data_IF_258017370954
#
_entry.id   IF_258017370954
#
_cell.length_a   1.000
_cell.length_b   1.000
_cell.length_c   1.000
_cell.angle_alpha   90.00
_cell.angle_beta   90.00
_cell.angle_gamma   90.00
#
_symmetry.space_group_name_H-M   'P 1'
#
loop_
_entity.id
_entity.type
_entity.pdbx_description
1 polymer ?
#
# COMPACT_ATOMS: atom_id res chain seq x y z
N UNK A 1 10.03 64.69 19.47
CA UNK A 1 10.03 63.29 18.72
C UNK A 1 11.45 62.98 18.50
N UNK A 2 11.64 61.72 19.68
CA UNK A 2 13.04 60.99 19.67
C UNK A 2 12.26 59.55 19.65
N UNK A 3 13.11 59.14 17.95
CA UNK A 3 12.82 57.67 17.76
C UNK A 3 13.09 57.02 18.77
N UNK A 4 12.91 55.70 19.64
CA UNK A 4 13.60 55.08 20.45
C UNK A 4 13.72 53.79 19.62
N UNK A 5 14.92 52.78 20.15
CA UNK A 5 15.87 51.88 19.32
C UNK A 5 15.06 50.51 19.66
N UNK A 6 15.06 49.95 18.75
CA UNK A 6 14.23 48.78 19.51
C UNK A 6 15.28 47.61 19.76
N UNK A 7 15.56 47.54 20.81
CA UNK A 7 16.47 46.32 21.19
C UNK A 7 16.52 44.83 20.16
N UNK A 8 17.62 44.68 20.00
CA UNK A 8 17.71 43.56 19.71
C UNK A 8 18.15 41.80 20.25
N UNK A 9 16.80 41.48 20.70
CA UNK A 9 16.97 40.52 21.52
C UNK A 9 17.34 39.56 20.89
N UNK A 10 18.48 38.98 21.66
CA UNK A 10 19.50 37.75 21.22
C UNK A 10 18.72 36.33 22.19
N UNK A 11 18.32 35.82 20.63
CA UNK A 11 17.97 34.27 21.03
C UNK A 11 19.00 33.79 20.86
N UNK A 12 19.24 32.59 22.37
CA UNK A 12 20.31 31.87 22.64
C UNK A 12 19.78 30.41 21.63
N UNK A 13 20.47 29.98 20.63
CA UNK A 13 21.27 29.15 19.63
C UNK A 13 21.25 28.34 20.47
N UNK A 14 19.75 26.97 21.29
CA UNK A 14 20.45 26.07 21.96
C UNK A 14 20.77 25.08 20.73
N UNK A 15 21.88 24.30 20.96
CA UNK A 15 21.96 23.23 20.22
C UNK A 15 21.05 22.33 20.22
N UNK A 16 20.48 22.10 19.05
CA UNK A 16 19.28 20.81 19.16
C UNK A 16 19.91 19.80 19.10
N UNK A 17 19.92 18.80 20.34
CA UNK A 17 20.38 17.78 20.30
C UNK A 17 19.57 16.66 18.78
N UNK A 18 20.34 16.01 18.37
CA UNK A 18 19.77 14.66 17.53
C UNK A 18 18.53 14.05 18.23
N UNK A 19 17.03 14.09 17.40
CA UNK A 19 16.15 13.51 18.00
C UNK A 19 16.62 11.66 18.17
N UNK A 20 17.13 11.49 19.52
CA UNK A 20 16.96 10.19 20.18
C UNK A 20 15.76 8.91 19.71
N UNK A 21 16.20 7.83 18.93
CA UNK A 21 15.23 7.30 18.44
C UNK A 21 14.21 6.74 19.06
N UNK A 22 13.06 7.52 18.56
CA UNK A 22 11.73 6.35 18.30
C UNK A 22 11.90 6.14 16.60
N UNK A 23 12.34 4.48 16.74
CA UNK A 23 11.87 4.02 15.19
C UNK A 23 10.13 4.37 14.89
N UNK A 24 9.72 5.35 14.56
CA UNK A 24 8.13 5.12 14.47
C UNK A 24 8.38 4.26 13.28
N UNK A 25 8.22 2.91 13.85
CA UNK A 25 7.26 2.00 12.69
C UNK A 25 6.23 2.43 12.73
N UNK A 26 6.16 3.03 11.42
CA UNK A 26 4.83 2.86 10.45
C UNK A 26 4.07 2.02 10.65
N UNK A 27 2.83 2.66 11.05
CA UNK A 27 2.11 0.93 10.79
C UNK A 27 2.18 0.21 9.60
N UNK A 28 2.61 -0.87 9.35
CA UNK A 28 3.22 -1.82 8.69
C UNK A 28 1.72 -1.97 7.50
N UNK A 29 2.05 -1.08 6.65
CA UNK A 29 0.60 -1.46 5.35
C UNK A 29 1.08 -2.70 5.29
N UNK A 30 -0.08 -3.08 5.73
CA UNK A 30 -0.61 -4.53 5.48
C UNK A 30 -0.13 -4.46 3.80
N UNK A 31 0.03 -5.57 3.05
CA UNK A 31 -0.07 -5.28 1.67
C UNK A 31 -0.12 -7.38 1.12
N UNK A 32 -0.66 -7.55 0.53
CA UNK A 32 -1.15 -9.10 0.05
C UNK A 32 -0.90 -9.07 -1.25
N UNK A 33 -0.03 -10.34 -1.65
CA UNK A 33 0.60 -10.75 -2.87
C UNK A 33 -0.69 -11.28 -4.21
N UNK A 34 -0.85 -11.40 -5.21
CA UNK A 34 -1.61 -11.80 -5.98
C UNK A 34 -0.70 -12.39 -7.13
N UNK A 35 -0.56 -13.74 -7.39
CA UNK A 35 -0.05 -14.48 -8.74
C UNK A 35 -0.75 -14.41 -9.46
N UNK A 36 -0.99 -14.10 -10.82
CA UNK A 36 -1.41 -14.60 -11.91
C UNK A 36 -0.72 -14.41 -13.06
N UNK A 37 -0.60 -15.24 -14.24
CA UNK A 37 -0.27 -15.65 -15.23
C UNK A 37 1.40 -15.55 -15.12
N UNK A 38 2.30 -15.96 -13.89
CA UNK A 38 3.71 -15.30 -14.18
C UNK A 38 4.01 -13.91 -13.46
N UNK A 39 2.85 -13.28 -13.37
CA UNK A 39 3.47 -11.65 -12.87
C UNK A 39 2.62 -11.61 -11.16
N UNK A 40 3.51 -10.77 -10.33
CA UNK A 40 3.02 -10.61 -8.77
C UNK A 40 2.20 -8.87 -8.86
N UNK A 41 0.87 -9.05 -8.51
CA UNK A 41 0.76 -7.58 -7.94
C UNK A 41 0.36 -7.28 -6.35
N UNK A 42 0.89 -6.65 -6.07
CA UNK A 42 0.98 -6.42 -4.73
C UNK A 42 -0.49 -5.03 -4.29
N UNK A 43 -1.07 -5.31 -3.53
CA UNK A 43 -1.98 -4.55 -3.24
C UNK A 43 -2.65 -4.79 -1.70
N UNK A 44 -4.13 -3.82 -1.17
CA UNK A 44 -4.03 -4.05 0.08
C UNK A 44 -4.81 -5.76 0.34
N UNK A 45 -4.99 -5.53 1.13
CA UNK A 45 -6.06 -6.98 1.68
C UNK A 45 -7.25 -7.04 1.73
N UNK A 46 -7.84 -5.28 1.28
CA UNK A 46 -9.14 -5.45 1.01
C UNK A 46 -9.30 -5.69 -0.34
N UNK A 47 -8.25 -4.99 -1.42
CA UNK A 47 -8.67 -4.88 -2.91
C UNK A 47 -8.39 -6.36 -2.96
N UNK A 48 -7.30 -6.87 -2.58
CA UNK A 48 -7.32 -8.52 -3.06
C UNK A 48 -8.52 -9.33 -2.66
N UNK A 49 -9.31 -8.97 -1.49
CA UNK A 49 -10.30 -9.92 -1.21
C UNK A 49 -11.58 -9.53 -2.20
N UNK A 50 -11.63 -8.66 -2.47
CA UNK A 50 -12.36 -7.82 -3.82
C UNK A 50 -12.38 -8.46 -4.72
N UNK A 51 -11.17 -8.29 -5.22
CA UNK A 51 -10.42 -9.63 -6.55
C UNK A 51 -10.82 -10.63 -6.33
N UNK A 52 -10.73 -11.39 -5.00
CA UNK A 52 -10.34 -13.31 -4.91
C UNK A 52 -12.13 -13.67 -4.76
N UNK A 53 -12.90 -12.83 -4.36
CA UNK A 53 -14.78 -12.82 -4.44
C UNK A 53 -14.93 -12.83 -5.86
N UNK A 54 -15.03 -11.90 -6.79
CA UNK A 54 -15.51 -11.81 -7.64
C UNK A 54 -14.58 -12.42 -8.62
N UNK A 55 -13.13 -13.18 -8.64
CA UNK A 55 -12.47 -14.64 -9.50
C UNK A 55 -13.29 -15.65 -9.31
N UNK A 56 -13.57 -15.75 -8.22
CA UNK A 56 -14.39 -17.09 -7.70
C UNK A 56 -15.81 -17.13 -8.37
N UNK A 57 -16.38 -15.96 -7.97
CA UNK A 57 -18.28 -16.03 -8.92
C UNK A 57 -17.72 -16.50 -10.32
N UNK A 58 -17.23 -15.85 -11.12
CA UNK A 58 -16.88 -15.78 -12.05
C UNK A 58 -16.50 -17.68 -12.87
N UNK A 59 -15.65 -18.25 -11.71
CA UNK A 59 -15.15 -19.49 -11.70
C UNK A 59 -16.39 -20.43 -11.37
N UNK A 60 -16.72 -20.07 -10.55
CA UNK A 60 -18.13 -20.61 -10.30
C UNK A 60 -19.41 -20.79 -11.02
N UNK A 61 -19.81 -19.76 -11.49
CA UNK A 61 -20.57 -20.04 -12.83
C UNK A 61 -20.51 -20.25 -14.05
N UNK A 62 -18.76 -20.21 -13.79
CA UNK A 62 -18.49 -20.72 -15.56
C UNK A 62 -18.00 -20.16 -16.15
N UNK A 63 -18.44 -18.69 -16.74
CA UNK A 63 -18.03 -17.70 -16.98
C UNK A 63 -17.02 -17.41 -17.20
N UNK A 64 -16.22 -16.46 -18.23
CA UNK A 64 -15.06 -15.59 -18.71
C UNK A 64 -15.44 -14.60 -18.41
N UNK A 65 -14.26 -13.51 -18.06
CA UNK A 65 -14.43 -12.56 -17.43
C UNK A 65 -13.04 -11.62 -17.10
N UNK A 66 -12.94 -10.69 -18.15
CA UNK A 66 -11.72 -9.63 -17.19
C UNK A 66 -12.76 -9.12 -15.97
N UNK A 67 -11.64 -9.51 -14.80
CA UNK A 67 -11.63 -8.69 -13.51
C UNK A 67 -10.94 -7.68 -13.10
N UNK A 68 -11.23 -6.81 -12.82
CA UNK A 68 -10.31 -5.45 -12.23
C UNK A 68 -9.37 -5.48 -11.13
N UNK A 69 -7.96 -6.27 -11.12
CA UNK A 69 -7.53 -5.80 -9.75
C UNK A 69 -6.81 -4.43 -9.91
N UNK A 70 -7.34 -3.96 -8.53
CA UNK A 70 -6.48 -2.33 -8.01
C UNK A 70 -5.67 -2.80 -7.20
N UNK A 71 -4.34 -2.43 -7.51
CA UNK A 71 -2.70 -2.74 -6.64
C UNK A 71 -1.79 -1.22 -7.05
N UNK A 72 -1.11 -1.82 -6.31
CA UNK A 72 0.29 -0.31 -5.94
C UNK A 72 0.26 0.22 -7.38
N UNK A 73 0.52 -0.56 -8.27
CA UNK A 73 1.19 0.07 -9.58
C UNK A 73 -0.17 0.63 -10.53
N UNK A 74 -1.63 0.53 -10.10
CA UNK A 74 -2.76 1.10 -10.42
C UNK A 74 -3.74 -0.52 -10.92
N UNK A 75 -4.41 -0.02 -11.99
CA UNK A 75 -5.50 -1.32 -12.54
C UNK A 75 -5.19 -2.09 -13.88
N UNK A 76 -5.32 -2.84 -13.13
CA UNK A 76 -4.98 -4.45 -14.34
C UNK A 76 -6.01 -5.35 -14.41
N UNK A 77 -6.62 -5.59 -15.74
CA UNK A 77 -7.60 -6.66 -15.86
C UNK A 77 -7.01 -7.85 -15.99
N UNK A 78 -7.47 -8.38 -15.24
CA UNK A 78 -6.88 -10.19 -15.55
C UNK A 78 -8.26 -10.86 -16.04
N UNK A 79 -7.86 -11.65 -16.84
CA UNK A 79 -8.96 -12.44 -17.91
C UNK A 79 -8.88 -13.90 -16.70
N UNK A 80 -10.43 -13.56 -16.34
CA UNK A 80 -10.58 -14.92 -15.25
C UNK A 80 -11.46 -15.88 -15.78
N UNK A 81 -11.73 -17.44 -15.65
CA UNK A 81 -11.64 -18.55 -16.49
C UNK A 81 -11.37 -19.61 -15.43
N UNK A 82 -12.32 -20.73 -15.63
CA UNK A 82 -11.78 -22.01 -15.15
C UNK A 82 -10.75 -22.63 -15.27
N UNK A 83 -10.03 -22.39 -16.42
CA UNK A 83 -8.50 -22.59 -16.61
C UNK A 83 -7.41 -21.56 -16.09
N UNK A 84 -8.27 -20.58 -15.29
CA UNK A 84 -6.98 -19.76 -14.90
C UNK A 84 -6.40 -20.09 -13.74
N UNK A 85 -4.98 -19.74 -13.80
CA UNK A 85 -4.30 -20.22 -12.27
C UNK A 85 -4.44 -19.09 -11.67
N UNK A 86 -4.54 -18.85 -10.43
CA UNK A 86 -4.02 -17.75 -9.73
C UNK A 86 -3.80 -18.63 -7.79
N UNK A 87 -2.76 -17.58 -7.46
CA UNK A 87 -2.95 -18.20 -5.92
C UNK A 87 -2.37 -17.00 -5.13
N UNK A 88 -3.03 -16.94 -3.64
CA UNK A 88 -2.62 -16.17 -2.52
C UNK A 88 -1.43 -16.18 -2.34
N UNK A 89 -0.85 -15.74 -2.27
CA UNK A 89 0.64 -15.85 -0.87
C UNK A 89 0.12 -15.05 -0.15
N UNK A 90 0.47 -15.76 1.18
CA UNK A 90 0.79 -15.07 2.53
C UNK A 90 1.99 -14.61 2.51
N UNK A 91 1.83 -13.96 3.43
CA UNK A 91 2.99 -13.24 3.46
C UNK A 91 4.34 -14.00 4.41
N UNK A 92 5.43 -14.13 4.23
CA UNK A 92 6.13 -15.20 4.94
C UNK A 92 6.38 -14.56 6.49
N UNK A 93 5.89 -15.15 7.16
CA UNK A 93 5.92 -14.33 8.78
C UNK A 93 7.45 -14.20 8.82
N UNK A 94 7.89 -12.86 9.71
CA UNK A 94 9.28 -12.71 9.70
C UNK A 94 10.33 -13.18 10.62
#
# INVERSE_FOLDING_TARGET
MPLQSLDKGSIPLEPAAPPTGGLRVAPAITSERIQYGGRTFTCTPEMARIFLKHAREVIETGDEQLVPLLHNGGIELLHISRATPYTLLDRPEP
#
